data_IF_256356834824
#
_entry.id   IF_256356834824
#
_cell.length_a   1.000
_cell.length_b   1.000
_cell.length_c   1.000
_cell.angle_alpha   90.00
_cell.angle_beta   90.00
_cell.angle_gamma   90.00
#
_symmetry.space_group_name_H-M   'P 1'
#
loop_
_entity.id
_entity.type
_entity.pdbx_description
1 polymer ?
#
# COMPACT_ATOMS: atom_id res chain seq x y z
N UNK A 1 13.41 -63.70 23.65
CA UNK A 1 12.06 -63.53 23.13
C UNK A 1 12.20 -61.90 23.33
N UNK A 2 11.73 -61.28 22.18
CA UNK A 2 12.00 -59.61 22.56
C UNK A 2 10.25 -59.08 22.13
N UNK A 3 10.16 -59.39 23.66
CA UNK A 3 8.41 -58.15 23.78
C UNK A 3 8.02 -57.14 22.72
N UNK A 4 7.28 -57.13 21.94
CA UNK A 4 7.14 -55.79 21.72
C UNK A 4 6.05 -54.55 22.19
N UNK A 5 6.56 -53.85 22.47
CA UNK A 5 5.87 -52.74 23.15
C UNK A 5 4.53 -52.45 21.95
N UNK A 6 3.35 -52.69 22.28
CA UNK A 6 2.26 -52.36 21.85
C UNK A 6 2.13 -50.68 21.79
N UNK A 7 1.90 -49.64 20.92
CA UNK A 7 1.61 -48.36 21.46
C UNK A 7 0.15 -48.18 21.39
N UNK A 8 -0.28 -47.88 22.21
CA UNK A 8 -1.76 -47.06 22.47
C UNK A 8 -1.73 -46.11 21.91
N UNK A 9 -3.14 -46.22 21.40
CA UNK A 9 -3.58 -45.03 20.63
C UNK A 9 -3.97 -43.61 21.37
N UNK A 10 -3.53 -42.70 21.43
CA UNK A 10 -3.41 -41.57 21.77
C UNK A 10 -5.16 -40.63 21.25
N UNK A 11 -6.07 -40.10 22.84
CA UNK A 11 -7.48 -39.89 22.24
C UNK A 11 -7.17 -38.37 21.47
N UNK A 12 -7.80 -38.75 20.06
CA UNK A 12 -7.97 -37.71 19.59
C UNK A 12 -9.27 -36.49 20.18
N UNK A 13 -8.73 -35.40 20.65
CA UNK A 13 -9.13 -34.02 21.39
C UNK A 13 -9.79 -33.83 20.15
N UNK A 14 -11.39 -33.21 19.86
CA UNK A 14 -11.65 -32.84 19.36
C UNK A 14 -11.96 -31.00 19.65
N UNK A 15 -11.13 -30.31 18.70
CA UNK A 15 -11.00 -29.03 18.97
C UNK A 15 -12.20 -28.12 18.53
N UNK A 16 -12.88 -27.79 19.20
CA UNK A 16 -14.05 -26.82 18.59
C UNK A 16 -14.05 -26.13 16.92
N UNK A 17 -15.08 -25.91 16.37
CA UNK A 17 -14.65 -25.22 15.09
C UNK A 17 -14.45 -23.93 14.72
N UNK A 18 -13.48 -23.25 14.27
CA UNK A 18 -12.61 -22.09 14.69
C UNK A 18 -14.28 -21.29 13.89
N UNK A 19 -14.80 -20.72 14.86
CA UNK A 19 -15.83 -19.44 14.54
C UNK A 19 -15.43 -18.09 12.92
N UNK A 20 -16.06 -18.71 12.30
CA UNK A 20 -15.54 -17.88 10.67
C UNK A 20 -16.20 -16.44 11.15
N UNK A 21 -14.84 -15.77 10.85
CA UNK A 21 -15.20 -14.20 11.58
C UNK A 21 -16.39 -13.10 10.85
N UNK A 22 -17.21 -12.71 11.06
CA UNK A 22 -18.08 -12.00 10.02
C UNK A 22 -17.87 -11.25 8.91
N UNK A 23 -17.38 -11.51 7.63
CA UNK A 23 -17.09 -10.17 7.09
C UNK A 23 -17.74 -9.12 7.44
N UNK A 24 -16.78 -7.89 8.45
CA UNK A 24 -17.50 -6.52 7.89
C UNK A 24 -18.11 -6.14 6.97
N UNK A 25 -19.26 -5.89 6.72
CA UNK A 25 -19.92 -5.50 5.65
C UNK A 25 -18.97 -3.87 5.13
N UNK A 26 -18.86 -3.42 3.64
CA UNK A 26 -17.77 -2.47 3.66
C UNK A 26 -18.41 -1.46 3.91
N UNK A 27 -17.69 -0.29 4.88
CA UNK A 27 -18.72 0.73 4.96
C UNK A 27 -18.18 1.42 3.72
N UNK A 28 -19.33 2.24 3.41
CA UNK A 28 -19.61 2.79 2.28
C UNK A 28 -18.78 3.53 2.05
N UNK A 29 -18.04 3.05 0.51
CA UNK A 29 -16.92 4.10 -0.20
C UNK A 29 -17.40 5.42 -0.49
N UNK A 30 -17.19 6.05 -0.11
CA UNK A 30 -17.24 7.71 0.32
C UNK A 30 -17.55 7.75 -1.56
N UNK A 31 -18.78 8.68 -1.87
CA UNK A 31 -18.99 8.34 -3.16
C UNK A 31 -18.64 10.02 -3.80
N UNK A 32 -18.29 9.56 -4.72
CA UNK A 32 -17.07 11.17 -5.19
C UNK A 32 -16.00 11.14 -5.30
N UNK A 33 -14.92 10.25 -5.00
CA UNK A 33 -13.62 10.60 -4.16
C UNK A 33 -13.01 10.62 -6.13
N UNK A 34 -13.62 11.26 -6.93
CA UNK A 34 -12.84 11.71 -8.04
C UNK A 34 -12.86 10.00 -8.90
N UNK A 35 -11.64 9.88 -10.23
CA UNK A 35 -11.49 9.13 -11.19
C UNK A 35 -9.82 8.66 -10.94
N UNK A 36 -9.51 7.25 -11.46
CA UNK A 36 -8.39 7.12 -11.22
C UNK A 36 -8.50 5.63 -11.77
N UNK A 37 -7.00 5.27 -12.93
CA UNK A 37 -7.16 3.96 -12.97
C UNK A 37 -6.77 2.85 -12.31
N UNK A 38 -6.75 3.10 -11.19
CA UNK A 38 -6.16 2.50 -9.87
C UNK A 38 -6.62 2.70 -8.46
N UNK A 39 -7.04 1.75 -7.68
CA UNK A 39 -7.54 2.33 -6.62
C UNK A 39 -6.50 2.45 -5.31
N UNK A 40 -6.87 2.73 -4.64
CA UNK A 40 -5.93 3.10 -3.66
C UNK A 40 -4.99 1.71 -3.02
N UNK A 41 -5.45 0.37 -2.72
CA UNK A 41 -5.27 -0.49 -2.69
C UNK A 41 -4.38 -1.31 -3.70
N UNK A 42 -4.28 -1.03 -5.37
CA UNK A 42 -3.72 -1.54 -5.87
C UNK A 42 -2.42 -0.82 -5.95
N UNK A 43 -2.56 0.91 -6.20
CA UNK A 43 -1.45 1.59 -5.86
C UNK A 43 -0.63 1.24 -4.88
N UNK A 44 -1.09 1.08 -3.47
CA UNK A 44 -0.47 0.21 -2.26
C UNK A 44 0.24 -1.03 -2.81
N UNK A 45 -0.59 -1.79 -3.22
CA UNK A 45 0.14 -3.42 -3.81
C UNK A 45 1.22 -2.98 -4.66
N UNK A 46 1.60 -1.79 -5.37
CA UNK A 46 2.52 -1.82 -6.47
C UNK A 46 3.77 -1.13 -5.70
N UNK A 47 3.29 -0.03 -5.29
CA UNK A 47 4.71 0.26 -4.26
C UNK A 47 5.27 -0.55 -3.05
N UNK A 48 4.57 -1.47 -2.54
CA UNK A 48 4.65 -2.98 -1.79
C UNK A 48 5.63 -4.15 -2.77
N UNK A 49 5.36 -4.39 -4.28
CA UNK A 49 5.95 -4.90 -4.99
C UNK A 49 7.57 -4.15 -5.31
N UNK A 50 7.45 -2.47 -5.14
CA UNK A 50 8.68 -2.26 -5.63
C UNK A 50 9.69 -2.66 -4.64
N UNK A 51 9.02 -2.94 -3.01
CA UNK A 51 10.24 -2.95 -2.17
C UNK A 51 11.11 -4.87 -2.17
N UNK A 52 10.36 -5.51 -2.81
CA UNK A 52 10.47 -6.57 -2.76
C UNK A 52 12.16 -7.16 -2.90
N UNK A 53 12.37 -8.25 -2.64
CA UNK A 53 13.94 -8.04 -1.99
C UNK A 53 13.87 -9.53 -3.48
N UNK A 54 14.97 -8.76 -4.56
CA UNK A 54 14.86 -9.47 -5.75
C UNK A 54 16.85 -9.60 -5.81
N UNK A 55 17.13 -10.99 -5.77
CA UNK A 55 18.45 -11.40 -6.19
C UNK A 55 19.02 -10.55 -7.21
N UNK A 56 18.65 -10.73 -8.27
CA UNK A 56 19.47 -10.20 -9.76
C UNK A 56 18.54 -9.10 -10.51
N UNK A 57 16.89 -8.64 -9.71
CA UNK A 57 15.99 -8.02 -10.49
C UNK A 57 16.18 -6.57 -9.73
N UNK A 58 16.76 -5.44 -10.25
CA UNK A 58 15.73 -4.33 -9.86
C UNK A 58 14.23 -4.24 -10.36
N UNK A 59 13.30 -3.65 -8.82
CA UNK A 59 12.16 -3.82 -8.70
C UNK A 59 12.04 -2.57 -9.84
N UNK A 60 10.98 -2.02 -9.90
CA UNK A 60 10.21 -1.07 -10.93
C UNK A 60 9.65 -0.04 -9.83
N UNK A 61 10.32 1.18 -9.82
CA UNK A 61 10.33 2.17 -8.71
C UNK A 61 9.17 3.31 -9.63
N UNK A 62 8.80 3.12 -10.56
CA UNK A 62 8.14 3.98 -11.41
C UNK A 62 6.70 3.50 -11.47
N UNK A 63 5.85 4.02 -11.10
CA UNK A 63 4.05 4.01 -11.20
C UNK A 63 3.75 4.85 -11.89
N UNK A 64 3.14 4.82 -12.90
CA UNK A 64 2.15 5.68 -14.23
C UNK A 64 0.68 5.76 -13.93
N UNK A 65 0.04 6.89 -13.34
CA UNK A 65 -1.48 6.66 -13.01
C UNK A 65 -2.52 7.66 -14.60
N UNK A 66 -3.33 7.35 -14.69
CA UNK A 66 -4.13 8.51 -14.82
C UNK A 66 -4.87 8.61 -13.75
N UNK A 67 -4.95 10.00 -13.37
CA UNK A 67 -6.53 10.08 -12.12
C UNK A 67 -6.71 11.79 -12.54
N UNK A 68 -7.81 11.79 -12.15
CA UNK A 68 -8.43 13.44 -12.13
C UNK A 68 -8.12 14.06 -10.64
N UNK A 69 -8.39 15.84 -10.62
CA UNK A 69 -7.63 16.80 -9.30
C UNK A 69 -8.31 15.81 -8.26
N UNK A 70 -9.82 15.86 -8.56
CA UNK A 70 -10.56 15.38 -7.60
C UNK A 70 -10.15 14.14 -6.79
N UNK A 71 -9.58 12.83 -7.49
CA UNK A 71 -8.85 11.97 -6.64
C UNK A 71 -7.61 12.33 -6.13
N UNK A 72 -6.92 13.27 -6.86
CA UNK A 72 -5.05 13.24 -6.41
C UNK A 72 -5.58 14.38 -5.32
N UNK A 73 -6.14 15.00 -4.84
CA UNK A 73 -6.92 15.77 -3.40
C UNK A 73 -7.34 15.19 -2.32
N UNK A 74 -8.09 14.17 -2.92
CA UNK A 74 -8.64 13.39 -1.53
C UNK A 74 -7.62 11.81 -1.52
N UNK A 75 -6.90 12.22 -2.00
CA UNK A 75 -5.43 11.04 -1.44
C UNK A 75 -4.37 11.36 -0.99
N UNK A 76 -4.21 12.64 -1.65
CA UNK A 76 -2.74 13.45 -0.95
C UNK A 76 -2.93 14.51 -0.42
N UNK A 77 -4.26 15.51 -0.48
CA UNK A 77 -4.35 16.83 -0.08
C UNK A 77 -5.44 16.49 1.24
N UNK A 78 -6.22 16.29 1.03
CA UNK A 78 -7.84 16.80 2.13
C UNK A 78 -7.82 14.69 2.78
N UNK A 79 -6.54 14.37 3.40
CA UNK A 79 -6.88 12.70 3.75
C UNK A 79 -6.36 13.15 5.35
N UNK A 80 -7.54 12.95 6.18
CA UNK A 80 -7.72 13.13 7.50
C UNK A 80 -6.90 12.17 8.33
N UNK A 81 -6.57 11.28 7.67
CA UNK A 81 -5.79 9.89 8.09
C UNK A 81 -4.41 9.78 8.29
N UNK A 82 -3.69 11.07 7.77
CA UNK A 82 -1.96 11.32 8.20
C UNK A 82 -1.64 11.86 9.33
N UNK A 83 -1.18 11.56 9.72
CA UNK A 83 -0.29 12.75 11.09
C UNK A 83 -0.29 13.87 10.71
N UNK A 84 0.08 14.09 9.47
CA UNK A 84 0.77 15.83 9.32
C UNK A 84 0.48 15.44 8.00
N UNK A 85 -0.11 17.16 7.16
CA UNK A 85 -0.06 17.44 5.85
C UNK A 85 0.84 17.14 5.33
N UNK A 86 0.44 16.30 3.89
CA UNK A 86 1.73 16.31 2.59
C UNK A 86 2.42 17.72 2.17
N UNK A 87 3.20 17.81 2.02
CA UNK A 87 3.98 18.71 1.17
C UNK A 87 3.81 18.84 0.10
N UNK A 88 2.84 20.07 -0.43
CA UNK A 88 2.30 19.80 -1.96
C UNK A 88 2.90 21.21 -2.45
N UNK A 89 3.28 21.07 -3.69
CA UNK A 89 3.61 22.32 -4.29
C UNK A 89 3.22 22.36 -6.10
N UNK A 90 2.67 23.29 -6.20
CA UNK A 90 2.63 24.33 -5.54
C UNK A 90 1.25 24.36 -4.45
N UNK A 91 1.20 25.02 -3.49
CA UNK A 91 0.20 24.86 -2.12
C UNK A 91 -1.52 25.10 -2.49
N UNK A 92 -1.70 25.84 -3.44
CA UNK A 92 -3.10 25.96 -3.80
C UNK A 92 -2.92 25.97 -5.75
N UNK A 93 -3.71 24.90 -6.06
CA UNK A 93 -3.76 24.19 -7.42
C UNK A 93 -5.04 24.13 -8.24
N UNK A 94 -5.28 24.03 -9.25
CA UNK A 94 -6.48 23.66 -10.37
C UNK A 94 -6.22 22.62 -11.51
N UNK A 95 -7.40 22.52 -12.09
CA UNK A 95 -7.24 21.83 -13.05
C UNK A 95 -6.24 22.52 -14.33
N UNK A 96 -6.11 23.75 -14.32
CA UNK A 96 -5.18 24.32 -15.60
C UNK A 96 -3.78 24.27 -14.67
N UNK A 97 -3.38 23.72 -13.76
CA UNK A 97 -2.39 23.51 -13.04
C UNK A 97 -0.85 22.63 -14.10
N UNK A 98 -0.16 23.16 -14.17
CA UNK A 98 0.87 22.39 -15.01
C UNK A 98 1.22 21.25 -14.47
N UNK A 99 1.89 21.52 -13.51
CA UNK A 99 2.26 20.31 -12.74
C UNK A 99 2.34 20.19 -11.22
N UNK A 100 1.53 19.53 -10.15
CA UNK A 100 1.73 19.50 -8.50
C UNK A 100 2.62 18.51 -8.31
N UNK A 101 3.65 19.37 -7.09
CA UNK A 101 4.79 17.95 -6.92
C UNK A 101 4.17 17.40 -5.42
N UNK A 102 4.19 16.15 -4.66
CA UNK A 102 4.15 15.87 -3.75
C UNK A 102 5.35 15.09 -3.47
N UNK A 103 5.86 15.40 -2.35
CA UNK A 103 6.93 15.10 -1.40
C UNK A 103 6.19 14.01 -0.17
N UNK A 104 6.84 12.84 -0.11
CA UNK A 104 6.53 11.56 1.00
C UNK A 104 7.72 11.30 1.57
N UNK A 105 8.05 11.37 2.59
CA UNK A 105 8.69 10.51 3.76
C UNK A 105 8.21 9.14 3.67
N UNK A 106 9.13 8.72 4.30
CA UNK A 106 8.93 6.91 3.57
C UNK A 106 7.89 6.50 5.37
N UNK A 107 7.72 7.75 6.70
CA UNK A 107 6.76 7.90 7.54
C UNK A 107 5.40 7.86 7.01
N UNK A 108 5.53 9.07 6.49
CA UNK A 108 3.65 9.15 5.93
C UNK A 108 3.48 9.05 4.98
N UNK A 109 4.45 7.73 3.40
CA UNK A 109 4.14 6.82 2.53
C UNK A 109 3.08 5.40 3.00
N UNK A 110 4.16 4.96 4.83
CA UNK A 110 3.67 4.15 5.43
C UNK A 110 1.97 4.41 6.17
N UNK A 111 2.02 5.52 6.45
CA UNK A 111 0.67 5.61 6.81
C UNK A 111 -0.21 5.47 5.94
N UNK A 112 -0.05 5.78 4.69
CA UNK A 112 -0.77 6.28 3.29
C UNK A 112 -0.94 5.19 2.99
N UNK A 113 -0.06 4.55 2.64
CA UNK A 113 -0.31 3.00 1.69
C UNK A 113 0.17 1.71 2.64
N UNK A 114 -0.15 1.46 3.93
CA UNK A 114 1.22 0.84 4.84
C UNK A 114 1.92 0.11 5.26
N UNK A 115 2.91 0.20 5.83
CA UNK A 115 4.09 -0.87 5.65
C UNK A 115 4.11 -2.22 5.10
N UNK A 116 4.89 -2.84 4.86
CA UNK A 116 5.33 -4.14 4.23
C UNK A 116 6.35 -5.05 4.93
N UNK A 117 6.22 -6.08 5.27
CA UNK A 117 7.44 -6.82 5.30
C UNK A 117 7.60 -7.74 4.72
N UNK A 118 8.97 -7.27 4.20
CA UNK A 118 9.79 -7.90 3.11
C UNK A 118 10.54 -9.42 3.64
N UNK A 119 10.68 -10.34 2.80
CA UNK A 119 11.24 -11.58 3.39
C UNK A 119 12.84 -11.49 2.88
N UNK A 120 13.51 -11.56 3.46
CA UNK A 120 15.27 -11.42 3.41
C UNK A 120 15.56 -13.01 3.89
N UNK A 121 16.05 -13.74 3.12
CA UNK A 121 16.40 -15.12 3.46
C UNK A 121 15.62 -15.71 4.25
N UNK A 122 15.89 -16.35 5.38
CA UNK A 122 15.10 -17.13 6.59
C UNK A 122 14.02 -16.51 7.83
N UNK A 123 13.94 -15.01 7.10
CA UNK A 123 13.27 -14.07 8.20
C UNK A 123 12.45 -12.46 7.46
N UNK A 124 11.68 -12.09 8.28
CA UNK A 124 11.14 -11.06 7.64
C UNK A 124 11.25 -9.71 8.34
N UNK A 125 11.85 -9.04 7.37
CA UNK A 125 12.06 -7.62 8.28
C UNK A 125 10.87 -6.13 7.50
N UNK A 126 10.71 -5.94 8.29
CA UNK A 126 9.67 -4.28 8.03
C UNK A 126 10.42 -3.44 7.01
N UNK A 127 10.88 -3.48 6.09
CA UNK A 127 10.92 -2.17 5.07
C UNK A 127 10.47 -0.99 4.66
N UNK A 128 10.76 -0.05 4.88
CA UNK A 128 10.49 1.35 4.49
C UNK A 128 10.72 1.56 3.33
N UNK A 129 10.38 2.42 2.28
CA UNK A 129 10.87 3.61 1.22
C UNK A 129 11.71 4.68 1.76
N UNK A 130 12.50 5.09 1.32
CA UNK A 130 13.66 5.73 1.63
C UNK A 130 12.82 7.36 1.31
N UNK A 131 11.95 7.15 -0.29
CA UNK A 131 11.41 8.46 -0.22
C UNK A 131 10.59 8.11 -1.36
N UNK A 132 9.50 8.97 -1.65
CA UNK A 132 8.54 8.73 -2.41
C UNK A 132 7.91 10.06 -3.07
N UNK A 133 7.99 10.44 -4.65
CA UNK A 133 7.57 11.33 -5.15
C UNK A 133 6.43 11.18 -6.32
N UNK A 134 5.40 12.05 -6.18
CA UNK A 134 3.90 11.87 -6.75
C UNK A 134 3.94 13.58 -7.54
N UNK A 135 4.49 13.11 -8.87
CA UNK A 135 4.47 14.63 -10.18
C UNK A 135 2.58 14.32 -10.57
N UNK A 136 2.00 15.14 -10.25
CA UNK A 136 0.62 14.81 -11.10
C UNK A 136 0.49 15.99 -12.11
N UNK A 137 -0.20 16.04 -13.10
CA UNK A 137 -0.10 16.79 -14.57
C UNK A 137 -1.79 17.26 -14.08
N UNK A 138 -2.46 18.09 -13.91
CA UNK A 138 -4.12 18.48 -13.96
C UNK A 138 -4.48 17.85 -15.18
N UNK A 139 -4.14 18.97 -16.22
CA UNK A 139 -4.06 19.22 -17.33
C UNK A 139 -4.30 17.97 -18.67
N UNK A 140 -3.30 17.26 -17.80
CA UNK A 140 -3.34 15.98 -18.45
C UNK A 140 -4.16 14.58 -17.89
N UNK A 141 -4.75 15.25 -16.76
CA UNK A 141 -5.13 13.77 -16.15
C UNK A 141 -4.30 12.32 -15.63
N UNK A 142 -2.70 13.29 -15.34
CA UNK A 142 -1.82 12.11 -15.43
C UNK A 142 -0.70 12.17 -14.02
N UNK A 143 -0.38 11.00 -13.06
CA UNK A 143 0.35 11.31 -12.54
C UNK A 143 1.54 10.33 -11.90
N UNK A 144 2.63 10.30 -11.85
CA UNK A 144 3.71 9.38 -11.76
C UNK A 144 4.25 9.87 -10.36
N UNK A 145 4.52 8.24 -10.24
CA UNK A 145 5.37 8.40 -8.94
C UNK A 145 6.45 7.45 -8.77
N UNK A 146 7.27 8.38 -8.09
CA UNK A 146 8.77 7.51 -8.09
C UNK A 146 8.84 7.28 -6.46
N UNK A 147 9.67 5.98 -6.37
CA UNK A 147 10.10 5.34 -5.17
C UNK A 147 11.40 5.07 -5.12
N UNK A 148 12.07 5.56 -3.77
CA UNK A 148 13.31 5.34 -3.63
C UNK A 148 13.18 3.77 -2.77
N UNK A 149 13.88 3.08 -2.63
CA UNK A 149 14.00 2.07 -1.68
C UNK A 149 15.22 1.62 -0.98
#
# INVERSE_FOLDING_TARGET
>A
MIRSRKHAPSPVEDNPPKKARKAAKPKNAVKNAGTCSMDKKQIGDCIKAALALNKYALNRTYINLQMDTAFFRTLFVDNDKLSKPLSVTPAEFDDTTVVVVVDLTHHQAGELFGVSKVKGGNRFATTHLAAMCVLFYPTRGTAKIWLSV
#
